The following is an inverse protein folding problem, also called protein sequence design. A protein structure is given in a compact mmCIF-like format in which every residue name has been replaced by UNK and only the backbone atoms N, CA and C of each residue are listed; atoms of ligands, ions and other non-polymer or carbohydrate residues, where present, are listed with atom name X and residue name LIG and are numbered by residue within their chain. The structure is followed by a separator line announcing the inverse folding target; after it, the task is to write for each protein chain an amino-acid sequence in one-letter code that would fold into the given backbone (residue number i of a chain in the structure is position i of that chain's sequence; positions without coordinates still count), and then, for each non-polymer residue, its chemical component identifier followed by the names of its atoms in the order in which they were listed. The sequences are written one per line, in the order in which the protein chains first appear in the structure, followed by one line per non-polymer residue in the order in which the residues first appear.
data_IF_683591882959
#
_entry.id   IF_683591882959
#
_cell.length_a   1.000
_cell.length_b   1.000
_cell.length_c   1.000
_cell.angle_alpha   90.00
_cell.angle_beta   90.00
_cell.angle_gamma   90.00
#
_symmetry.space_group_name_H-M   'P 1'
#
loop_
_entity.id
_entity.type
_entity.pdbx_description
1 polymer ?
#
# COMPACT_ATOMS: atom_id res chain seq x y z
N UNK A 1 -42.36 -37.72 -23.13
CA UNK A 1 -42.68 -36.53 -21.59
C UNK A 1 -41.75 -36.37 -21.05
N UNK A 2 -41.16 -35.11 -21.75
CA UNK A 2 -40.05 -34.13 -21.51
C UNK A 2 -40.08 -33.35 -19.94
N UNK A 3 -39.86 -33.28 -18.48
CA UNK A 3 -39.48 -32.95 -17.58
C UNK A 3 -39.24 -31.68 -18.06
N UNK A 4 -39.79 -30.41 -17.88
CA UNK A 4 -39.16 -29.01 -18.12
C UNK A 4 -38.77 -28.74 -16.51
N UNK A 5 -37.26 -28.38 -16.28
CA UNK A 5 -36.30 -28.41 -15.14
C UNK A 5 -37.05 -27.12 -14.47
N UNK A 6 -37.58 -26.98 -13.50
CA UNK A 6 -38.06 -25.93 -12.48
C UNK A 6 -36.91 -24.93 -12.22
N UNK A 7 -37.35 -23.48 -12.43
CA UNK A 7 -36.52 -22.65 -12.33
C UNK A 7 -36.33 -22.41 -11.31
N UNK A 8 -34.74 -22.50 -10.73
CA UNK A 8 -34.49 -22.38 -9.19
C UNK A 8 -33.77 -23.51 -8.99
N UNK A 9 -33.72 -25.02 -9.32
CA UNK A 9 -33.60 -26.03 -8.35
C UNK A 9 -32.30 -26.38 -9.40
N UNK A 10 -31.02 -25.87 -8.40
CA UNK A 10 -29.78 -26.23 -9.05
C UNK A 10 -29.31 -27.61 -8.38
N UNK A 11 -29.00 -28.69 -8.74
CA UNK A 11 -28.91 -30.51 -8.18
C UNK A 11 -27.83 -29.78 -7.22
N UNK A 12 -28.44 -30.45 -5.66
CA UNK A 12 -27.45 -30.18 -4.55
C UNK A 12 -25.83 -30.70 -5.00
N UNK A 13 -25.31 -30.93 -6.22
CA UNK A 13 -23.21 -31.49 -6.54
C UNK A 13 -23.26 -29.86 -6.74
N UNK A 14 -23.79 -29.27 -7.74
CA UNK A 14 -23.42 -28.03 -8.44
C UNK A 14 -23.51 -26.64 -7.10
N UNK A 15 -24.47 -27.37 -6.03
CA UNK A 15 -24.93 -26.12 -5.10
C UNK A 15 -23.30 -26.40 -4.21
N UNK A 16 -22.89 -27.81 -3.89
CA UNK A 16 -22.12 -27.80 -3.09
C UNK A 16 -20.63 -27.76 -3.17
N UNK A 17 -20.38 -27.87 -4.69
CA UNK A 17 -18.94 -27.48 -5.50
C UNK A 17 -18.90 -25.70 -5.34
N UNK A 18 -20.50 -25.14 -5.59
CA UNK A 18 -20.50 -23.53 -5.92
C UNK A 18 -19.77 -23.10 -4.31
N UNK A 19 -20.27 -23.71 -3.04
CA UNK A 19 -20.34 -23.16 -1.87
C UNK A 19 -18.62 -23.48 -1.41
N UNK A 20 -17.84 -24.24 -1.91
CA UNK A 20 -16.81 -24.78 -1.64
C UNK A 20 -15.85 -23.81 -2.20
N UNK A 21 -16.26 -23.22 -3.62
CA UNK A 21 -15.19 -22.43 -4.44
C UNK A 21 -15.47 -20.90 -3.90
N UNK A 22 -16.62 -20.60 -2.99
CA UNK A 22 -16.48 -19.33 -2.28
C UNK A 22 -16.10 -18.71 -1.34
N UNK A 23 -15.67 -20.31 -0.49
CA UNK A 23 -15.17 -20.40 0.79
C UNK A 23 -13.77 -20.37 0.94
N UNK A 24 -13.00 -20.81 -0.71
CA UNK A 24 -10.92 -20.30 -0.12
C UNK A 24 -10.96 -18.35 -0.65
N UNK A 25 -11.49 -17.81 -1.14
CA UNK A 25 -11.09 -16.37 -1.00
C UNK A 25 -11.64 -15.78 -0.09
N UNK A 26 -12.91 -16.13 0.89
CA UNK A 26 -12.58 -15.84 2.36
C UNK A 26 -12.09 -16.16 3.28
N UNK A 27 -11.25 -16.95 3.04
CA UNK A 27 -10.17 -17.30 4.28
C UNK A 27 -8.80 -16.61 3.88
N UNK A 28 -8.36 -16.03 2.70
CA UNK A 28 -7.75 -15.41 2.90
C UNK A 28 -7.99 -13.66 3.42
N UNK A 29 -9.10 -13.41 3.09
CA UNK A 29 -9.60 -12.67 3.58
C UNK A 29 -9.80 -12.29 5.05
N UNK A 30 -9.97 -12.99 5.53
CA UNK A 30 -10.19 -13.47 6.77
C UNK A 30 -8.48 -13.83 7.59
N UNK A 31 -8.28 -14.36 6.88
CA UNK A 31 -6.11 -14.42 7.00
C UNK A 31 -5.86 -12.83 7.18
N UNK A 32 -6.13 -12.05 6.40
CA UNK A 32 -5.45 -10.21 6.08
C UNK A 32 -6.15 -9.62 7.28
N UNK A 33 -7.37 -10.01 7.19
CA UNK A 33 -8.27 -9.16 8.62
C UNK A 33 -7.29 -9.86 10.16
N UNK A 34 -7.48 -11.15 10.29
CA UNK A 34 -6.64 -10.76 11.52
C UNK A 34 -5.07 -10.80 11.76
N UNK A 35 -4.44 -10.39 10.18
CA UNK A 35 -3.15 -9.83 10.54
C UNK A 35 -3.12 -8.79 10.61
N UNK A 36 -4.15 -7.91 9.85
CA UNK A 36 -4.12 -6.63 10.13
C UNK A 36 -4.77 -6.50 12.00
N UNK A 37 -5.66 -7.34 12.26
CA UNK A 37 -5.70 -6.98 13.60
C UNK A 37 -4.91 -7.17 14.48
N UNK A 38 -4.09 -8.09 14.34
CA UNK A 38 -2.86 -8.56 15.22
C UNK A 38 -1.91 -7.20 15.10
N UNK A 39 -1.57 -7.06 14.20
CA UNK A 39 -0.57 -5.63 14.41
C UNK A 39 -1.08 -4.58 14.86
N UNK A 40 -2.77 -4.57 14.96
CA UNK A 40 -3.30 -3.34 15.90
C UNK A 40 -2.83 -3.66 17.58
N UNK A 41 -3.31 -4.99 17.56
CA UNK A 41 -2.68 -5.20 19.38
C UNK A 41 -1.35 -5.09 19.65
N UNK A 42 -0.45 -5.73 18.48
CA UNK A 42 1.25 -5.64 18.75
C UNK A 42 1.29 -3.83 19.07
N UNK A 43 0.71 -3.31 18.16
CA UNK A 43 1.92 -1.99 18.14
C UNK A 43 0.81 -1.02 19.62
N UNK A 44 -0.51 -1.45 19.73
CA UNK A 44 -0.93 -1.19 21.23
C UNK A 44 -0.21 -1.58 22.70
N UNK A 45 0.20 -2.59 22.31
CA UNK A 45 0.98 -3.86 23.18
C UNK A 45 2.03 -2.89 23.45
N UNK A 46 3.42 -2.85 22.02
CA UNK A 46 4.27 -2.33 22.45
C UNK A 46 4.48 -0.89 22.63
N UNK A 47 3.36 0.16 22.32
CA UNK A 47 3.37 1.55 23.25
C UNK A 47 2.95 1.33 24.26
N UNK A 48 2.63 0.67 25.30
CA UNK A 48 2.38 0.10 26.70
C UNK A 48 3.73 -0.27 27.24
N UNK A 49 4.44 -0.99 26.22
CA UNK A 49 5.60 -1.52 27.09
C UNK A 49 7.23 -0.47 26.94
N UNK A 50 6.58 0.69 26.57
CA UNK A 50 7.91 1.40 26.27
C UNK A 50 8.35 2.23 27.71
N UNK A 51 7.73 2.24 28.22
CA UNK A 51 8.19 2.91 29.81
C UNK A 51 8.72 1.62 30.65
N UNK A 52 8.33 0.42 30.53
CA UNK A 52 8.90 -0.65 31.25
C UNK A 52 9.86 -1.94 30.62
N UNK A 53 9.73 -1.97 29.20
CA UNK A 53 10.53 -3.00 28.66
C UNK A 53 10.86 -2.88 27.40
N UNK A 54 11.86 -2.10 27.31
CA UNK A 54 12.22 -1.84 25.51
C UNK A 54 12.27 -2.56 24.52
N UNK A 55 12.73 -3.69 25.26
CA UNK A 55 13.12 -4.68 23.91
C UNK A 55 11.74 -5.85 23.71
N UNK A 56 11.09 -5.98 24.96
CA UNK A 56 9.40 -6.33 24.59
C UNK A 56 8.67 -5.25 23.42
N UNK A 57 8.92 -3.81 23.74
CA UNK A 57 8.51 -2.80 22.77
C UNK A 57 8.99 -2.78 21.52
N UNK A 58 10.00 -3.24 21.18
CA UNK A 58 10.83 -3.53 20.02
C UNK A 58 10.26 -5.09 18.90
N UNK A 59 10.22 -5.70 19.98
CA UNK A 59 9.60 -7.04 19.84
C UNK A 59 8.19 -7.16 18.68
N UNK A 60 7.35 -6.16 19.68
CA UNK A 60 5.89 -5.98 19.49
C UNK A 60 5.92 -5.42 18.13
N UNK A 61 6.48 -4.34 17.95
CA UNK A 61 6.40 -3.51 16.87
C UNK A 61 6.96 -3.84 15.46
N UNK A 62 8.03 -4.86 15.53
CA UNK A 62 8.54 -5.55 14.55
C UNK A 62 7.31 -6.96 14.50
N UNK A 63 6.82 -7.33 15.03
CA UNK A 63 5.74 -8.51 14.59
C UNK A 63 4.68 -8.00 14.22
N UNK A 64 4.31 -6.63 14.93
CA UNK A 64 3.43 -5.55 13.80
C UNK A 64 3.79 -5.37 12.75
N UNK A 65 4.75 -5.16 12.21
CA UNK A 65 5.47 -4.95 10.90
C UNK A 65 5.20 -6.02 9.98
N UNK A 66 5.47 -7.22 10.28
CA UNK A 66 5.68 -8.54 9.43
C UNK A 66 4.24 -8.65 9.58
N UNK A 67 3.20 -8.49 10.67
CA UNK A 67 1.74 -8.95 10.48
C UNK A 67 1.57 -8.19 9.19
N UNK A 68 1.33 -6.78 8.96
CA UNK A 68 1.22 -6.32 8.13
C UNK A 68 1.36 -6.67 6.39
N UNK A 69 2.67 -7.03 6.39
CA UNK A 69 3.49 -7.50 5.17
C UNK A 69 2.90 -9.36 4.97
N UNK A 70 2.51 -9.32 5.95
CA UNK A 70 1.19 -11.07 5.64
C UNK A 70 0.31 -10.71 5.17
N UNK A 71 -0.40 -9.36 5.63
CA UNK A 71 -1.45 -8.88 5.05
C UNK A 71 -1.47 -8.94 3.96
N UNK A 72 -0.13 -7.63 3.13
CA UNK A 72 -0.66 -7.18 1.96
C UNK A 72 0.18 -8.56 0.90
N UNK A 73 0.85 -10.36 1.77
CA UNK A 73 0.48 -11.25 1.14
C UNK A 73 -0.90 -12.37 0.89
N UNK A 74 -1.62 -11.86 1.23
CA UNK A 74 -2.81 -12.41 1.69
C UNK A 74 -3.55 -11.94 0.78
N UNK A 75 -3.69 -10.47 1.05
CA UNK A 75 -4.43 -10.02 -0.07
C UNK A 75 -4.48 -10.06 -1.23
N UNK A 76 -2.88 -9.99 -1.77
CA UNK A 76 -2.29 -10.48 -2.95
C UNK A 76 -2.92 -11.86 -3.79
N UNK A 77 -2.84 -12.66 -2.55
CA UNK A 77 -3.25 -14.35 -2.80
C UNK A 77 -4.86 -14.16 -2.94
N UNK A 78 -5.53 -13.67 -2.45
CA UNK A 78 -7.60 -13.68 -2.24
C UNK A 78 -7.50 -13.41 -4.13
N UNK A 79 -7.31 -11.47 -4.27
CA UNK A 79 -7.44 -11.03 -5.38
C UNK A 79 -6.99 -12.11 -6.55
N UNK A 80 -5.83 -12.50 -6.56
CA UNK A 80 -5.39 -14.23 -7.72
C UNK A 80 -6.41 -15.31 -7.61
N UNK A 81 -6.37 -15.49 -6.45
CA UNK A 81 -7.42 -16.86 -6.49
C UNK A 81 -8.96 -16.71 -7.05
N UNK A 82 -9.55 -15.37 -6.44
CA UNK A 82 -10.96 -15.01 -6.65
C UNK A 82 -11.19 -15.11 -8.42
N UNK A 83 -9.85 -14.43 -8.86
CA UNK A 83 -9.99 -14.27 -10.53
C UNK A 83 -9.83 -15.81 -11.18
N UNK A 84 -8.95 -16.48 -10.43
CA UNK A 84 -8.39 -17.72 -11.70
C UNK A 84 -9.99 -18.66 -11.25
N UNK A 85 -10.65 -18.63 -10.43
CA UNK A 85 -11.61 -19.30 -9.81
C UNK A 85 -13.04 -18.90 -10.43
N UNK A 86 -13.11 -17.62 -10.87
CA UNK A 86 -14.10 -16.50 -11.30
C UNK A 86 -15.36 -16.92 -10.42
N UNK A 87 -14.62 -16.42 -8.83
CA UNK A 87 -16.34 -17.03 -7.86
C UNK A 87 -16.04 -15.20 -7.00
N UNK A 88 -15.82 -14.49 -7.82
CA UNK A 88 -15.85 -13.34 -7.32
C UNK A 88 -17.59 -12.98 -7.14
N UNK A 89 -17.39 -12.68 -5.45
CA UNK A 89 -19.01 -12.19 -5.07
C UNK A 89 -19.10 -11.27 -4.74
N UNK A 90 -20.55 -10.08 -4.60
CA UNK A 90 -20.31 -8.76 -3.93
C UNK A 90 -20.45 -8.62 -2.82
N UNK A 91 -20.74 -9.53 -2.22
CA UNK A 91 -20.49 -9.79 -0.38
C UNK A 91 -18.43 -10.04 -0.66
N UNK A 92 -18.24 -10.49 -1.18
CA UNK A 92 -16.80 -11.28 -1.23
C UNK A 92 -16.20 -9.43 -1.66
N UNK A 93 -16.19 -8.80 -2.66
CA UNK A 93 -15.74 -7.10 -3.19
C UNK A 93 -16.02 -6.47 -1.53
N UNK A 94 -17.40 -6.53 -1.23
CA UNK A 94 -17.32 -5.65 0.20
C UNK A 94 -16.12 -5.96 1.49
N UNK A 95 -16.57 -7.25 1.44
CA UNK A 95 -15.65 -7.37 2.74
C UNK A 95 -14.19 -7.60 2.41
N UNK A 96 -13.37 -8.00 1.14
CA UNK A 96 -12.04 -7.31 0.67
C UNK A 96 -11.82 -5.84 1.21
N UNK A 97 -12.95 -4.85 1.00
CA UNK A 97 -12.53 -3.60 1.40
C UNK A 97 -12.38 -3.44 2.30
N UNK A 98 -13.45 -3.90 3.78
CA UNK A 98 -13.53 -3.50 4.72
C UNK A 98 -11.80 -4.20 5.51
N UNK A 99 -11.62 -5.08 5.25
CA UNK A 99 -10.50 -5.70 5.11
C UNK A 99 -9.00 -4.89 4.91
N UNK A 100 -9.13 -4.06 3.47
CA UNK A 100 -8.39 -3.27 3.35
C UNK A 100 -8.04 -1.80 4.12
N UNK A 101 -9.30 -1.51 4.50
CA UNK A 101 -9.34 -0.75 5.38
C UNK A 101 -8.51 -0.76 6.82
N UNK A 102 -8.59 -2.11 7.59
CA UNK A 102 -8.22 -2.45 8.54
C UNK A 102 -6.92 -2.79 8.69
N UNK A 103 -6.48 -3.41 7.74
CA UNK A 103 -5.25 -4.08 7.86
C UNK A 103 -4.19 -2.90 7.13
N UNK A 104 -4.55 -2.43 6.23
CA UNK A 104 -3.42 -1.20 5.52
C UNK A 104 -3.85 0.30 5.85
N UNK A 105 -4.87 0.73 6.27
CA UNK A 105 -5.69 1.91 6.55
C UNK A 105 -4.83 2.15 8.26
N UNK A 106 -5.74 1.74 9.00
CA UNK A 106 -6.03 1.86 10.35
C UNK A 106 -4.42 0.81 11.25
N UNK A 107 -3.75 -0.30 10.82
CA UNK A 107 -2.96 -1.25 11.37
C UNK A 107 -1.75 -0.38 11.26
N UNK A 108 -1.70 0.15 9.83
CA UNK A 108 -0.27 0.93 9.74
C UNK A 108 -0.45 2.51 10.17
N UNK A 109 -1.34 3.10 10.14
CA UNK A 109 -1.67 4.24 10.96
C UNK A 109 -1.04 4.25 12.59
N UNK A 110 -1.73 3.38 13.24
CA UNK A 110 -1.43 3.13 14.85
C UNK A 110 -0.11 2.45 15.34
N UNK A 111 0.43 1.99 14.34
CA UNK A 111 2.00 1.26 13.92
C UNK A 111 2.96 2.94 14.07
N UNK A 112 2.48 3.60 12.76
CA UNK A 112 3.59 4.52 12.82
C UNK A 112 3.39 5.45 13.86
N UNK A 113 2.33 5.68 14.26
CA UNK A 113 1.89 7.06 15.40
C UNK A 113 2.41 6.11 16.64
N UNK A 114 2.54 4.95 17.16
CA UNK A 114 2.76 4.17 18.29
C UNK A 114 4.35 4.22 18.88
N UNK A 115 4.71 3.20 17.40
CA UNK A 115 6.76 3.23 17.53
C UNK A 115 7.28 4.69 16.75
N UNK A 116 6.94 5.71 16.23
CA UNK A 116 7.25 7.11 15.54
C UNK A 116 6.73 8.25 17.13
N UNK A 117 6.31 8.94 15.70
CA UNK A 117 5.85 10.66 15.72
C UNK A 117 4.85 11.13 16.98
N UNK A 118 3.83 9.63 16.89
CA UNK A 118 2.53 10.06 18.28
C UNK A 118 3.85 10.45 19.85
N UNK A 119 4.74 9.68 19.79
CA UNK A 119 5.17 9.85 21.12
C UNK A 119 6.75 11.06 21.30
N UNK A 120 6.80 10.89 20.17
CA UNK A 120 8.32 12.12 19.53
C UNK A 120 7.85 13.46 20.32
N UNK A 121 8.95 13.84 21.01
CA UNK A 121 8.56 15.43 21.80
C UNK A 121 8.54 17.01 20.97
N UNK A 122 7.78 17.90 21.55
CA UNK A 122 7.51 18.70 20.54
C UNK A 122 8.69 19.80 19.98
N UNK A 123 8.48 20.17 18.59
CA UNK A 123 9.28 20.77 17.48
C UNK A 123 9.46 21.80 17.53
N UNK A 124 10.12 22.90 17.76
CA UNK A 124 9.83 23.96 17.08
C UNK A 124 8.16 24.64 17.37
N UNK A 125 7.34 24.67 18.19
CA UNK A 125 6.49 25.19 19.01
C UNK A 125 5.46 24.34 18.23
N UNK A 126 5.64 22.85 17.54
CA UNK A 126 4.15 22.28 17.09
C UNK A 126 4.18 20.83 18.19
N UNK A 127 3.19 21.11 18.25
CA UNK A 127 1.86 19.93 18.82
C UNK A 127 2.29 18.50 18.37
N UNK A 128 3.54 17.70 18.86
CA UNK A 128 3.98 16.69 17.87
C UNK A 128 2.79 15.57 18.00
N UNK A 129 1.87 15.38 19.30
CA UNK A 129 1.22 14.70 19.73
C UNK A 129 -0.23 14.94 19.00
N UNK A 130 -0.64 16.49 18.87
CA UNK A 130 -1.71 16.57 17.93
C UNK A 130 -1.40 16.66 16.64
N UNK A 131 -0.74 17.32 16.26
CA UNK A 131 -0.08 16.56 14.82
C UNK A 131 -0.24 15.00 14.53
N UNK A 132 0.23 14.15 15.31
CA UNK A 132 0.62 12.50 14.99
C UNK A 132 -0.49 12.49 14.78
N UNK A 133 -1.74 12.61 15.68
CA UNK A 133 -3.33 12.15 15.68
C UNK A 133 -4.03 12.44 14.46
N UNK A 134 -3.88 13.45 13.81
CA UNK A 134 -4.60 14.32 12.65
C UNK A 134 -3.79 13.75 11.27
N UNK A 135 -2.35 13.53 11.60
CA UNK A 135 -1.98 12.81 10.53
C UNK A 135 -1.98 11.35 10.33
N UNK A 136 -2.27 10.64 11.52
CA UNK A 136 -2.86 9.39 11.40
C UNK A 136 -4.50 8.86 10.90
N UNK A 137 -5.06 9.90 11.56
CA UNK A 137 -6.42 10.17 10.97
C UNK A 137 -6.58 10.27 9.81
N UNK A 138 -5.88 11.56 9.37
CA UNK A 138 -6.01 11.65 7.92
C UNK A 138 -5.53 10.60 6.71
N UNK A 139 -4.37 9.75 7.00
CA UNK A 139 -4.16 8.94 6.37
C UNK A 139 -5.29 7.70 6.49
N UNK A 140 -5.65 6.98 7.44
CA UNK A 140 -6.91 5.86 7.42
C UNK A 140 -8.25 6.82 6.47
N UNK A 141 -8.55 7.67 6.71
CA UNK A 141 -9.62 8.80 5.64
C UNK A 141 -9.11 9.00 4.18
N UNK A 142 -7.75 8.93 4.01
CA UNK A 142 -7.31 9.08 2.75
C UNK A 142 -7.36 7.99 1.79
N UNK A 143 -6.83 6.65 2.92
CA UNK A 143 -7.30 5.00 2.33
C UNK A 143 -8.33 4.58 2.19
N UNK A 144 -9.47 4.88 2.90
CA UNK A 144 -10.66 4.81 2.72
C UNK A 144 -11.56 5.35 1.57
N UNK A 145 -10.90 6.22 1.51
CA UNK A 145 -11.45 7.73 0.56
C UNK A 145 -10.96 6.60 -1.14
N UNK A 146 -9.66 6.48 -1.20
CA UNK A 146 -9.13 6.12 -2.03
C UNK A 146 -10.11 4.58 -2.44
N UNK A 147 -10.24 3.54 -1.47
CA UNK A 147 -10.61 2.42 -2.08
C UNK A 147 -12.59 2.72 -1.95
N UNK A 148 -13.05 3.46 -1.79
CA UNK A 148 -14.28 3.50 -2.01
C UNK A 148 -14.77 4.49 -3.59
N UNK A 149 -13.47 4.92 -3.77
CA UNK A 149 -13.41 5.82 -5.02
C UNK A 149 -13.40 4.86 -6.70
N UNK A 150 -12.13 3.84 -5.81
CA UNK A 150 -11.78 2.62 -6.83
C UNK A 150 -13.17 2.00 -6.97
N UNK A 151 -13.99 1.34 -5.90
CA UNK A 151 -14.99 0.27 -5.98
C UNK A 151 -16.25 1.16 -6.74
N UNK A 152 -16.46 2.39 -7.08
CA UNK A 152 -17.27 3.13 -7.86
C UNK A 152 -17.25 3.22 -9.19
N UNK A 153 -15.89 3.28 -9.20
CA UNK A 153 -15.40 3.42 -10.79
C UNK A 153 -15.02 2.01 -11.16
N UNK A 154 -15.12 0.88 -10.60
CA UNK A 154 -14.69 -0.49 -11.16
C UNK A 154 -16.41 -0.77 -11.75
N UNK A 155 -17.43 -0.22 -10.93
CA UNK A 155 -18.66 -0.53 -11.08
C UNK A 155 -19.23 -0.21 -12.24
N UNK A 156 -18.92 1.06 -12.65
CA UNK A 156 -19.08 2.46 -13.93
C UNK A 156 -18.33 1.79 -14.99
N UNK A 157 -17.03 1.74 -14.95
CA UNK A 157 -16.47 1.50 -16.18
C UNK A 157 -16.49 -0.12 -17.07
N UNK A 158 -16.73 0.37 -18.44
CA UNK A 158 -17.69 -0.30 -19.42
C UNK A 158 -16.54 -0.83 -20.35
N UNK A 159 -15.17 -0.58 -20.27
CA UNK A 159 -14.43 -0.01 -21.52
C UNK A 159 -12.58 -1.04 -20.54
N UNK A 160 -12.30 -2.28 -21.50
CA UNK A 160 -11.35 -2.70 -20.85
C UNK A 160 -10.03 -1.73 -20.82
N UNK A 161 -10.06 -0.47 -21.67
CA UNK A 161 -8.82 0.33 -21.55
C UNK A 161 -8.80 1.50 -20.36
N UNK A 162 -10.06 1.51 -19.72
CA UNK A 162 -10.16 2.28 -18.23
C UNK A 162 -9.89 1.60 -17.23
N UNK A 163 -10.08 0.27 -17.43
CA UNK A 163 -9.75 -0.74 -16.16
C UNK A 163 -8.17 -0.71 -15.97
N UNK A 164 -6.94 -0.75 -16.88
CA UNK A 164 -5.97 -0.12 -16.68
C UNK A 164 -5.24 0.43 -16.03
N UNK A 165 -6.17 2.05 -15.81
CA UNK A 165 -5.03 3.31 -15.02
C UNK A 165 -5.48 2.86 -13.75
N UNK A 166 -4.59 2.68 -12.31
CA UNK A 166 -5.10 2.84 -11.35
C UNK A 166 -4.43 4.50 -10.76
N UNK A 167 -5.23 5.34 -10.40
CA UNK A 167 -5.28 6.51 -10.03
C UNK A 167 -5.19 6.50 -8.48
N UNK A 168 -3.85 7.29 -7.73
CA UNK A 168 -3.90 7.38 -6.52
C UNK A 168 -2.24 5.87 -6.29
N UNK A 169 -1.71 6.71 -5.22
CA UNK A 169 -0.96 5.11 -4.51
C UNK A 169 -1.70 3.90 -3.92
N UNK A 170 -1.82 2.54 -3.99
CA UNK A 170 -2.16 1.55 -3.72
C UNK A 170 -2.20 1.31 -1.78
N UNK A 171 -3.03 1.16 -1.20
CA UNK A 171 -3.22 1.43 0.32
C UNK A 171 -2.32 0.03 0.33
N UNK A 172 -2.39 -0.71 0.17
CA UNK A 172 -1.16 -1.61 0.55
C UNK A 172 0.10 -1.26 -0.06
N UNK A 173 0.51 -0.47 -0.79
CA UNK A 173 1.70 0.08 -0.95
C UNK A 173 2.34 0.78 0.12
N UNK A 174 1.85 2.11 0.68
CA UNK A 174 1.74 2.77 1.57
C UNK A 174 2.04 2.08 2.66
N UNK A 175 0.61 1.26 3.31
CA UNK A 175 1.03 0.08 4.19
C UNK A 175 2.38 -0.46 4.37
N UNK A 176 2.83 -1.19 3.39
CA UNK A 176 3.77 -2.02 3.19
C UNK A 176 5.26 -0.84 3.27
N UNK A 177 5.35 0.46 3.22
CA UNK A 177 6.68 0.93 2.67
C UNK A 177 6.59 1.50 5.01
N UNK A 178 5.34 1.81 4.94
CA UNK A 178 5.51 1.93 6.66
C UNK A 178 5.94 0.94 7.56
N UNK A 179 5.40 -0.31 7.39
CA UNK A 179 5.66 -1.47 7.71
C UNK A 179 7.23 -1.91 7.15
N UNK A 180 7.51 -1.65 6.30
CA UNK A 180 9.24 -1.89 5.84
C UNK A 180 10.05 -1.43 6.45
N UNK A 181 9.65 0.55 7.08
CA UNK A 181 10.49 1.19 7.77
C UNK A 181 10.53 0.90 8.91
N UNK A 182 9.70 0.40 9.88
CA UNK A 182 9.45 -0.15 11.21
C UNK A 182 10.36 -1.70 11.43
N UNK A 183 9.87 -1.98 10.48
CA UNK A 183 10.99 -3.82 10.47
C UNK A 183 12.11 -3.58 10.32
N UNK A 184 12.69 -2.51 9.24
CA UNK A 184 13.90 -2.39 9.63
C UNK A 184 14.63 -1.42 10.32
N UNK A 185 13.80 -0.89 11.43
CA UNK A 185 14.36 -0.13 12.63
C UNK A 185 13.44 -0.23 13.46
N UNK A 186 13.30 -1.49 14.05
CA UNK A 186 11.90 -1.87 15.08
C UNK A 186 12.01 -0.50 16.53
N UNK A 187 13.08 -0.90 16.88
CA UNK A 187 13.24 0.28 17.80
C UNK A 187 12.48 1.36 17.63
N UNK A 188 12.13 2.08 19.13
CA UNK A 188 11.10 2.91 18.82
C UNK A 188 11.99 4.22 18.47
N UNK A 189 11.70 5.26 18.09
CA UNK A 189 11.73 6.69 18.10
C UNK A 189 12.50 7.10 19.25
N UNK A 190 11.45 7.29 20.35
CA UNK A 190 11.72 7.87 21.34
C UNK A 190 12.32 7.19 22.47
N UNK A 191 13.03 6.01 22.27
CA UNK A 191 13.88 5.19 22.91
C UNK A 191 15.85 5.63 22.12
N UNK A 192 15.95 6.31 21.22
CA UNK A 192 16.40 6.66 20.34
C UNK A 192 16.98 8.16 20.78
N UNK A 193 18.02 8.42 21.81
CA UNK A 193 18.22 9.63 21.97
C UNK A 193 19.09 10.83 20.61
N UNK A 194 19.78 10.03 20.21
CA UNK A 194 20.49 10.42 18.89
C UNK A 194 21.08 9.19 17.76
N UNK A 195 20.61 8.91 16.31
CA UNK A 195 21.19 7.81 15.51
C UNK A 195 22.21 8.45 15.24
N UNK A 196 23.14 7.81 15.44
CA UNK A 196 24.38 8.08 14.43
C UNK A 196 24.67 7.57 12.91
N UNK A 197 24.14 8.51 12.94
CA UNK A 197 24.53 7.77 10.71
C UNK A 197 26.19 8.06 10.36
N UNK A 198 26.48 7.24 9.77
CA UNK A 198 27.52 7.43 8.83
C UNK A 198 27.19 7.80 7.52
N UNK A 199 27.95 8.77 7.02
CA UNK A 199 27.89 9.29 5.82
C UNK A 199 28.72 9.89 5.02
N UNK A 200 30.07 9.10 4.52
CA UNK A 200 30.39 9.83 4.23
C UNK A 200 31.85 10.11 4.88
N UNK A 201 31.73 9.24 5.87
CA UNK A 201 33.02 8.87 7.10
C UNK A 201 33.14 10.02 8.07
N UNK A 202 31.42 10.87 8.05
CA UNK A 202 31.02 11.60 9.18
C UNK A 202 29.87 11.08 9.67
N UNK A 203 30.49 11.30 11.09
CA UNK A 203 29.21 11.08 12.16
C UNK A 203 27.84 11.74 12.11
N UNK A 204 26.46 11.74 11.63
CA UNK A 204 25.82 12.50 12.04
C UNK A 204 24.67 12.38 12.65
N UNK A 205 24.62 12.89 14.20
CA UNK A 205 23.73 12.52 14.99
C UNK A 205 22.24 13.13 14.37
N UNK A 206 21.19 12.72 14.15
CA UNK A 206 20.11 13.05 14.32
C UNK A 206 19.29 12.83 15.11
N UNK A 207 18.94 13.71 15.83
CA UNK A 207 17.86 13.66 16.48
C UNK A 207 16.34 12.90 16.65
N UNK A 208 16.05 11.79 17.58
CA UNK A 208 14.62 11.34 17.79
C UNK A 208 13.39 12.40 17.33
N UNK A 209 13.52 13.31 17.66
CA UNK A 209 12.55 14.22 16.92
C UNK A 209 12.47 14.33 16.15
N UNK A 210 13.45 15.06 15.08
CA UNK A 210 13.57 15.40 13.77
C UNK A 210 13.38 14.16 13.13
N UNK A 211 13.68 12.60 13.17
CA UNK A 211 12.85 11.80 12.67
C UNK A 211 11.80 11.43 13.18
N UNK A 212 11.10 11.62 14.20
CA UNK A 212 9.51 11.30 14.11
C UNK A 212 8.55 12.49 13.47
N UNK A 213 9.33 13.71 13.13
CA UNK A 213 8.48 14.77 12.26
C UNK A 213 8.98 14.05 10.73
N UNK A 214 9.54 13.70 10.11
CA UNK A 214 10.15 13.12 8.81
C UNK A 214 9.33 12.15 8.95
N UNK A 215 9.07 10.93 9.71
CA UNK A 215 8.00 10.09 9.72
C UNK A 215 6.92 10.55 9.51
N UNK A 216 6.61 11.95 10.02
CA UNK A 216 4.96 12.30 10.12
C UNK A 216 5.03 13.18 8.88
N UNK A 217 5.87 13.65 8.03
CA UNK A 217 6.09 14.20 6.56
C UNK A 217 5.68 13.15 5.80
N UNK A 218 5.89 11.86 5.94
CA UNK A 218 6.59 10.98 5.32
C UNK A 218 4.82 9.82 4.97
N UNK A 219 4.46 9.95 6.27
CA UNK A 219 2.89 9.47 6.29
C UNK A 219 1.63 10.36 6.03
N UNK A 220 1.90 11.54 6.13
CA UNK A 220 1.47 12.86 4.94
C UNK A 220 1.35 13.14 3.91
N UNK A 221 2.70 12.62 3.24
CA UNK A 221 2.88 12.67 1.63
C UNK A 221 2.06 11.42 1.12
N UNK A 222 2.34 10.27 2.38
CA UNK A 222 1.30 9.06 1.50
C UNK A 222 0.22 9.17 1.53
N UNK A 223 -0.33 9.74 2.16
CA UNK A 223 -2.03 10.26 2.47
C UNK A 223 -2.53 11.32 1.52
N UNK A 224 -1.49 11.88 1.29
CA UNK A 224 -1.63 13.00 0.06
C UNK A 224 -1.30 12.04 -1.45
N UNK A 225 -0.57 10.92 -1.43
CA UNK A 225 -0.39 10.34 -2.60
C UNK A 225 -1.54 9.17 -2.75
N UNK A 226 -2.37 8.54 -1.88
CA UNK A 226 -3.12 7.94 -2.03
C UNK A 226 -4.60 8.97 -2.60
N UNK A 227 -5.16 10.20 -2.41
CA UNK A 227 -5.77 10.98 -2.70
C UNK A 227 -5.23 11.34 -4.35
N UNK A 228 -4.05 11.45 -4.40
CA UNK A 228 -3.69 12.32 -5.97
C UNK A 228 -3.92 10.96 -7.31
N UNK A 229 -4.05 12.00 -8.08
CA UNK A 229 -4.54 11.81 -9.60
C UNK A 229 -3.18 11.34 -10.57
N UNK A 230 -1.85 10.86 -9.36
CA UNK A 230 -0.94 10.20 -10.09
C UNK A 230 -1.03 8.87 -10.38
N UNK A 231 -1.14 8.28 -12.09
CA UNK A 231 -1.10 6.76 -12.41
C UNK A 231 -0.20 6.05 -12.00
N UNK A 232 -0.31 5.18 -11.17
CA UNK A 232 1.02 4.29 -10.64
C UNK A 232 0.72 2.72 -11.58
N UNK A 233 1.57 2.52 -12.65
CA UNK A 233 2.09 1.38 -13.03
C UNK A 233 1.50 -0.11 -12.46
N UNK A 234 0.65 -0.94 -12.91
CA UNK A 234 0.86 -2.16 -12.23
C UNK A 234 2.12 -2.81 -13.17
N UNK A 235 2.73 -3.98 -11.82
CA UNK A 235 3.81 -4.46 -12.63
C UNK A 235 3.60 -5.36 -13.13
N UNK A 236 2.38 -5.57 -13.88
CA UNK A 236 2.07 -6.51 -15.13
C UNK A 236 2.95 -6.16 -16.12
N UNK A 237 3.04 -4.45 -16.12
CA UNK A 237 3.82 -3.90 -17.45
C UNK A 237 5.07 -3.43 -17.66
N UNK A 238 6.09 -4.33 -16.01
CA UNK A 238 7.25 -4.34 -16.47
C UNK A 238 7.86 -5.36 -17.29
N UNK A 239 7.05 -5.98 -17.89
CA UNK A 239 7.68 -6.95 -19.01
C UNK A 239 8.11 -8.61 -18.52
N UNK A 240 7.69 -8.76 -17.11
CA UNK A 240 7.98 -9.79 -16.65
C UNK A 240 7.13 -11.16 -17.37
N UNK A 241 6.10 -10.60 -18.09
CA UNK A 241 5.50 -11.58 -18.73
C UNK A 241 6.44 -11.72 -20.06
N UNK A 242 7.66 -11.04 -20.61
CA UNK A 242 8.15 -11.37 -21.48
C UNK A 242 9.20 -12.43 -21.30
N UNK A 243 9.50 -12.89 -19.68
CA UNK A 243 10.62 -13.22 -19.47
C UNK A 243 10.26 -14.68 -19.46
N UNK A 244 11.64 -15.74 -20.24
CA UNK A 244 11.44 -16.87 -20.16
C UNK A 244 10.81 -17.52 -18.81
N UNK A 245 10.18 -18.71 -18.76
CA UNK A 245 9.70 -19.07 -17.15
C UNK A 245 10.80 -19.48 -16.43
N UNK A 246 12.19 -20.30 -16.88
CA UNK A 246 13.37 -20.38 -16.42
C UNK A 246 13.67 -18.49 -15.46
N UNK A 247 13.92 -17.87 -16.24
CA UNK A 247 14.30 -16.74 -15.64
C UNK A 247 13.42 -15.96 -14.36
N UNK A 248 11.99 -16.04 -14.89
CA UNK A 248 11.09 -15.85 -13.78
C UNK A 248 11.02 -16.68 -12.50
N UNK A 249 11.18 -18.06 -12.50
CA UNK A 249 11.74 -18.93 -11.66
C UNK A 249 12.52 -18.57 -10.81
N UNK A 250 13.77 -17.96 -11.71
CA UNK A 250 15.44 -17.75 -10.91
C UNK A 250 14.82 -16.67 -10.42
N UNK A 251 14.66 -15.07 -10.69
CA UNK A 251 13.98 -14.21 -10.03
C UNK A 251 13.38 -14.34 -8.77
N UNK A 252 12.00 -15.47 -9.12
CA UNK A 252 11.20 -15.29 -7.99
C UNK A 252 12.13 -16.14 -6.79
N UNK A 253 12.66 -17.08 -7.18
CA UNK A 253 13.01 -17.83 -5.94
C UNK A 253 15.15 -16.99 -5.25
N UNK A 254 15.51 -15.88 -6.23
CA UNK A 254 16.29 -14.97 -5.47
C UNK A 254 15.31 -14.24 -4.62
N UNK A 255 14.77 -13.58 -4.99
CA UNK A 255 13.34 -12.71 -4.07
C UNK A 255 12.90 -13.55 -2.81
N UNK A 256 12.87 -14.30 -2.86
CA UNK A 256 12.24 -15.53 -1.64
C UNK A 256 13.35 -15.69 -0.90
N UNK A 257 14.40 -15.57 -1.27
CA UNK A 257 15.49 -16.21 -0.57
C UNK A 257 15.99 -14.63 -0.25
N UNK A 258 16.54 -14.07 -1.00
CA UNK A 258 16.23 -12.32 -0.37
C UNK A 258 15.53 -11.88 0.54
N UNK A 259 14.40 -12.02 0.88
CA UNK A 259 13.44 -11.85 1.51
C UNK A 259 13.66 -13.01 2.97
N UNK A 260 14.21 -14.32 2.91
CA UNK A 260 14.37 -14.91 3.85
C UNK A 260 15.47 -14.57 4.75
N UNK A 261 16.79 -14.30 3.93
CA UNK A 261 18.06 -13.92 4.52
C UNK A 261 18.32 -12.47 5.12
N UNK A 262 17.64 -11.80 4.23
CA UNK A 262 17.55 -10.00 4.13
C UNK A 262 16.69 -9.55 4.56
N UNK A 263 15.63 -9.60 4.58
CA UNK A 263 14.32 -9.58 5.07
C UNK A 263 14.14 -7.51 5.46
N UNK A 264 14.81 -7.15 5.85
CA UNK A 264 14.85 -5.91 6.60
C UNK A 264 15.01 -4.81 4.88
N UNK A 265 16.25 -5.24 4.52
CA UNK A 265 17.05 -4.70 3.66
C UNK A 265 15.95 -4.58 1.98
N UNK A 266 15.30 -5.75 1.72
CA UNK A 266 14.83 -6.35 0.40
C UNK A 266 13.30 -5.71 0.72
N UNK A 267 12.75 -5.15 1.86
CA UNK A 267 11.72 -5.30 1.82
C UNK A 267 11.65 -3.75 2.10
N UNK A 268 12.30 -2.92 2.44
CA UNK A 268 12.25 -1.21 2.49
C UNK A 268 12.92 -1.13 0.82
N UNK A 269 13.72 -1.29 0.68
CA UNK A 269 14.21 -1.17 -0.82
C UNK A 269 12.95 -1.84 -1.93
N UNK A 270 12.25 -2.90 -1.75
CA UNK A 270 11.36 -2.95 -2.23
C UNK A 270 9.87 -1.91 -2.66
N UNK A 271 9.37 -1.46 -1.56
CA UNK A 271 8.51 -0.34 -1.44
C UNK A 271 9.01 0.47 -1.40
N UNK A 272 9.91 1.10 -0.84
CA UNK A 272 10.61 2.07 -1.43
C UNK A 272 10.55 2.72 -3.03
N UNK A 273 11.42 1.89 -3.47
CA UNK A 273 11.49 1.73 -5.09
C UNK A 273 10.13 1.54 -5.95
N UNK A 274 8.79 1.44 -5.52
CA UNK A 274 7.84 1.44 -6.07
C UNK A 274 6.99 2.86 -5.74
N UNK A 275 7.14 3.26 -4.27
CA UNK A 275 6.65 5.08 -4.07
C UNK A 275 7.77 5.54 -5.21
N UNK A 276 8.48 5.99 -4.71
CA UNK A 276 9.70 6.80 -6.03
C UNK A 276 9.38 6.40 -7.31
N UNK A 277 9.25 5.48 -7.88
CA UNK A 277 8.85 4.98 -9.51
C UNK A 277 7.71 6.02 -9.35
N UNK A 278 6.76 5.32 -9.10
CA UNK A 278 5.39 6.72 -9.18
C UNK A 278 5.33 8.07 -9.20
N UNK A 279 6.32 8.34 -7.94
CA UNK A 279 6.46 9.83 -8.24
C UNK A 279 7.64 10.32 -9.68
N UNK A 280 8.56 9.67 -9.82
CA UNK A 280 9.51 9.94 -10.95
C UNK A 280 8.77 9.76 -12.35
N UNK A 281 8.03 9.06 -12.85
CA UNK A 281 6.87 9.25 -13.91
C UNK A 281 6.21 10.15 -14.13
N UNK A 282 6.10 10.83 -12.81
CA UNK A 282 5.03 12.12 -13.16
C UNK A 282 5.60 13.38 -13.73
N UNK A 283 7.01 13.59 -12.44
CA UNK A 283 8.05 14.15 -12.43
C UNK A 283 8.54 14.54 -13.80
N UNK A 284 9.16 13.38 -14.67
CA UNK A 284 9.33 13.21 -16.07
C UNK A 284 8.54 13.36 -16.81
N UNK A 285 6.97 13.34 -16.70
CA UNK A 285 5.39 13.92 -17.33
C UNK A 285 5.34 14.94 -17.55
N UNK A 286 5.57 15.96 -16.22
CA UNK A 286 5.42 17.42 -16.11
C UNK A 286 6.38 18.13 -16.90
N UNK A 287 7.58 17.44 -16.68
CA UNK A 287 8.74 17.85 -17.29
C UNK A 287 8.84 18.09 -18.71
N UNK A 288 8.01 16.52 -19.46
CA UNK A 288 7.90 16.47 -21.11
C UNK A 288 7.12 17.27 -21.71
N UNK A 289 5.75 17.50 -20.48
CA UNK A 289 4.69 19.05 -20.91
C UNK A 289 5.15 20.10 -20.91
N UNK A 290 6.29 20.86 -19.82
CA UNK A 290 6.41 22.27 -20.36
C UNK A 290 7.75 22.26 -21.23
N UNK A 291 8.35 20.97 -22.25
CA UNK A 291 9.34 21.27 -23.26
C UNK A 291 8.29 21.42 -24.92
N UNK A 292 7.11 20.90 -24.78
CA UNK A 292 6.26 21.30 -25.66
C UNK A 292 5.86 22.89 -26.25
N UNK A 293 7.22 23.20 -27.02
CA UNK A 293 6.78 25.04 -27.11
C UNK A 293 5.55 25.24 -27.96
N UNK A 294 5.15 26.70 -27.56
CA UNK A 294 3.56 27.06 -28.34
C UNK A 294 3.82 27.00 -29.77
N UNK A 295 3.06 26.32 -30.51
CA UNK A 295 3.00 26.01 -31.67
C UNK A 295 2.75 27.27 -32.97
N UNK A 296 3.62 27.41 -33.54
CA UNK A 296 3.95 28.52 -34.23
C UNK A 296 2.24 28.76 -35.10
N UNK A 297 2.50 30.44 -34.25
CA UNK A 297 1.13 31.12 -34.99
C UNK A 297 1.03 30.77 -36.38
N UNK A 298 0.19 29.92 -37.33
CA UNK A 298 -0.06 29.70 -38.58
C UNK A 298 -0.38 31.52 -38.92
N UNK A 299 0.74 31.93 -39.79
CA UNK A 299 0.61 32.82 -40.79
C UNK A 299 -0.34 33.13 -41.69
N UNK A 300 -1.70 33.67 -41.38
CA UNK A 300 -2.79 33.88 -42.09
C UNK A 300 -1.97 34.56 -43.39
N UNK A 301 -2.08 33.69 -44.62
CA UNK A 301 -2.28 34.30 -45.86
C UNK A 301 -3.26 35.07 -46.43
N UNK A 302 -2.71 36.65 -46.41
CA UNK A 302 -4.34 37.19 -47.56
C UNK A 302 -4.98 36.06 -48.55
N UNK A 303 -6.30 36.83 -48.51
CA UNK A 303 -7.29 36.06 -49.61
C UNK A 303 -6.83 37.18 -51.14
N UNK A 304 -6.41 36.72 -51.76
CA UNK A 304 -6.11 37.55 -53.30
C UNK A 304 -7.60 37.62 -53.77
N UNK A 305 -8.22 39.16 -53.82
CA UNK A 305 -9.19 39.11 -54.29
C UNK A 305 -8.72 39.54 -56.04
N UNK A 306 -9.43 38.77 -56.65
CA UNK A 306 -8.97 39.04 -58.06
C UNK A 306 -10.55 39.22 -58.64
N UNK A 307 -10.76 40.83 -59.79
CA UNK A 307 -11.44 41.13 -60.42
C UNK A 307 -12.45 41.08 -61.13
#
# INVERSE_FOLDING_TARGET
MSENPIPGYLPAEEGRRRRGAYAIPSLFTTANIFCGFYAVIAALKGYQALGTDLGEATRLFDNAAKAIGFAVLFDALDGRIARMTKTTSDFGVELDSLADVLSFGLAPALLAYAWGYGVTPDIYGLEMGKAAWVISFLYLVCGAFRLARFNVHARRTVTAKDRRQFVGLPIPAAAGLIAAIVHFSPTPLLAQSARSFEVWGNHVLVDSAVLGFLMLLLVAALSGLMISTIRYRSFKDLGVGALSPRWTLLLLSLLVAGIYFYSQWVLIFLASAYVVHGLAMKGLALLRLGRKEPASAEVSTPIKSEP
#
